data_IF_114708506424
#
_entry.id   IF_114708506424
#
_cell.length_a   1.000
_cell.length_b   1.000
_cell.length_c   1.000
_cell.angle_alpha   90.00
_cell.angle_beta   90.00
_cell.angle_gamma   90.00
#
_symmetry.space_group_name_H-M   'P 1'
#
loop_
_entity.id
_entity.type
_entity.pdbx_description
1 polymer ?
#
# COMPACT_ATOMS: atom_id res chain seq x y z
N UNK A 1 59.28 -9.18 -32.31
CA UNK A 1 57.85 -9.64 -32.17
C UNK A 1 57.66 -9.15 -30.46
N UNK A 2 56.94 -7.31 -30.77
CA UNK A 2 56.89 -7.14 -29.30
C UNK A 2 55.63 -6.97 -29.05
N UNK A 3 55.00 -7.77 -28.07
CA UNK A 3 53.86 -8.06 -27.82
C UNK A 3 53.03 -6.39 -27.38
N UNK A 4 51.86 -5.80 -27.90
CA UNK A 4 51.04 -5.21 -27.58
C UNK A 4 50.08 -5.34 -26.44
N UNK A 5 50.17 -5.08 -25.57
CA UNK A 5 49.56 -5.14 -23.93
C UNK A 5 48.14 -3.82 -24.61
N UNK A 6 47.38 -4.69 -24.60
CA UNK A 6 46.14 -4.19 -24.53
C UNK A 6 45.65 -3.59 -23.21
N UNK A 7 45.01 -2.60 -22.94
CA UNK A 7 44.97 -2.50 -21.87
C UNK A 7 43.07 -3.05 -21.12
N UNK A 8 43.34 -3.57 -20.16
CA UNK A 8 42.38 -4.45 -19.26
C UNK A 8 41.32 -3.90 -18.98
N UNK A 9 41.17 -2.61 -19.09
CA UNK A 9 40.05 -1.91 -18.60
C UNK A 9 39.52 -0.65 -19.40
N UNK A 10 37.88 -0.93 -20.51
CA UNK A 10 37.25 -0.24 -21.05
C UNK A 10 37.20 1.49 -20.56
N UNK A 11 36.87 1.40 -19.66
CA UNK A 11 36.55 2.36 -18.86
C UNK A 11 37.62 3.21 -18.13
N UNK A 12 38.84 2.89 -18.25
CA UNK A 12 40.08 4.04 -18.11
C UNK A 12 40.39 4.63 -18.96
N UNK A 13 40.03 4.12 -20.37
CA UNK A 13 40.14 5.22 -21.62
C UNK A 13 39.31 6.36 -22.10
N UNK A 14 38.55 6.45 -21.08
CA UNK A 14 37.25 7.14 -21.09
C UNK A 14 37.77 8.45 -19.87
N UNK A 15 38.63 8.22 -19.13
CA UNK A 15 39.02 8.82 -18.43
C UNK A 15 40.15 10.65 -18.55
N UNK A 16 38.75 11.35 -19.47
CA UNK A 16 39.45 12.34 -20.61
C UNK A 16 38.36 13.45 -20.75
N UNK A 17 38.02 14.24 -20.31
CA UNK A 17 37.27 15.50 -20.03
C UNK A 17 35.70 15.21 -19.84
N UNK A 18 35.36 15.32 -18.18
CA UNK A 18 34.19 15.87 -17.86
C UNK A 18 33.07 16.92 -19.20
N UNK A 19 32.29 16.55 -19.66
CA UNK A 19 31.23 17.41 -20.27
C UNK A 19 31.35 18.57 -19.66
N UNK A 20 31.80 19.82 -20.34
CA UNK A 20 31.64 21.13 -20.12
C UNK A 20 30.08 20.97 -19.46
N UNK A 21 30.09 21.43 -18.47
CA UNK A 21 27.93 22.31 -18.39
C UNK A 21 27.68 23.30 -19.68
N UNK A 22 27.22 22.14 -20.42
CA UNK A 22 26.06 22.96 -21.35
C UNK A 22 25.23 23.92 -21.21
N UNK A 23 25.53 24.96 -20.39
CA UNK A 23 24.77 26.24 -19.63
C UNK A 23 23.76 26.56 -20.97
N UNK A 24 22.42 26.62 -20.89
CA UNK A 24 21.92 27.72 -22.36
C UNK A 24 22.04 28.41 -22.04
N UNK A 25 22.73 29.24 -23.21
CA UNK A 25 22.93 30.78 -23.17
C UNK A 25 21.67 31.76 -23.28
N UNK A 26 20.60 30.54 -23.17
CA UNK A 26 19.45 31.54 -22.84
C UNK A 26 18.65 31.92 -21.41
N UNK A 27 18.43 33.21 -21.89
CA UNK A 27 18.12 34.16 -20.51
C UNK A 27 16.57 33.86 -19.89
N UNK A 28 16.84 33.10 -18.49
CA UNK A 28 15.55 32.71 -18.17
C UNK A 28 14.45 33.73 -18.55
N UNK A 29 13.24 33.72 -19.18
CA UNK A 29 12.64 34.16 -19.42
C UNK A 29 10.99 33.70 -18.80
N UNK A 30 10.18 34.76 -17.49
CA UNK A 30 9.29 34.12 -16.77
C UNK A 30 8.23 34.22 -17.52
N UNK A 31 7.64 35.07 -18.70
CA UNK A 31 6.49 34.52 -19.70
C UNK A 31 6.57 33.40 -20.56
N UNK A 32 7.24 33.27 -21.21
CA UNK A 32 7.75 31.78 -22.06
C UNK A 32 7.75 30.23 -21.08
N UNK A 33 7.61 30.99 -19.55
CA UNK A 33 7.49 29.57 -18.63
C UNK A 33 6.29 28.89 -18.76
N UNK A 34 6.21 27.38 -19.13
CA UNK A 34 4.73 26.75 -19.15
C UNK A 34 4.10 26.88 -17.12
N UNK A 35 4.97 27.23 -16.46
CA UNK A 35 4.65 27.74 -14.82
C UNK A 35 4.37 28.75 -14.13
N UNK A 36 4.86 29.92 -15.28
CA UNK A 36 4.78 31.37 -14.69
C UNK A 36 4.34 32.34 -15.95
N UNK A 37 3.68 33.44 -15.33
CA UNK A 37 4.24 34.89 -16.18
C UNK A 37 3.17 35.23 -17.41
N UNK A 38 2.80 33.90 -18.17
CA UNK A 38 1.29 34.61 -19.35
C UNK A 38 0.38 35.06 -18.92
N UNK A 39 -0.29 36.10 -18.73
CA UNK A 39 -1.60 36.24 -17.80
C UNK A 39 -2.74 35.39 -18.68
N UNK A 40 -2.57 35.13 -20.36
CA UNK A 40 -3.32 34.43 -20.97
C UNK A 40 -2.81 32.52 -20.59
N UNK A 41 -1.65 32.54 -20.39
CA UNK A 41 -1.68 31.00 -20.70
C UNK A 41 -2.74 30.25 -18.99
N UNK A 42 -3.73 29.48 -19.02
CA UNK A 42 -4.23 28.36 -18.69
C UNK A 42 -3.86 27.37 -18.46
N UNK A 43 -2.66 26.85 -19.15
CA UNK A 43 -2.06 25.60 -18.55
C UNK A 43 -2.08 24.41 -17.47
N UNK A 44 -2.19 23.36 -17.23
CA UNK A 44 -2.52 22.96 -15.66
C UNK A 44 -1.31 23.12 -14.54
N UNK A 45 -0.61 23.94 -14.87
CA UNK A 45 0.64 24.24 -13.69
C UNK A 45 0.83 25.94 -13.89
N UNK A 46 0.34 26.91 -14.76
CA UNK A 46 -0.10 27.96 -14.61
C UNK A 46 -0.68 28.69 -13.48
N UNK A 47 0.24 29.74 -13.19
CA UNK A 47 -0.72 30.80 -11.12
C UNK A 47 -1.36 31.88 -12.05
N UNK A 48 -2.05 31.68 -13.34
CA UNK A 48 -3.15 32.45 -13.16
C UNK A 48 -4.45 32.08 -12.65
N UNK A 49 -5.24 33.24 -12.47
CA UNK A 49 -6.81 32.38 -11.66
C UNK A 49 -7.67 31.73 -13.16
N UNK A 50 -7.42 31.59 -14.12
CA UNK A 50 -8.07 32.01 -15.10
C UNK A 50 -7.95 30.14 -15.98
N UNK A 51 -7.85 29.43 -15.37
CA UNK A 51 -7.89 27.50 -15.77
C UNK A 51 -8.23 26.71 -15.04
N UNK A 52 -9.51 26.13 -14.80
CA UNK A 52 -9.80 25.32 -14.17
C UNK A 52 -8.88 24.17 -13.60
N UNK A 53 -8.38 24.44 -12.52
CA UNK A 53 -7.96 23.18 -11.45
C UNK A 53 -9.11 21.50 -11.79
N UNK A 54 -8.49 21.23 -12.91
CA UNK A 54 -9.26 20.22 -12.72
C UNK A 54 -9.35 19.06 -11.51
N UNK A 55 -8.22 19.36 -10.56
CA UNK A 55 -7.94 18.35 -9.77
C UNK A 55 -8.77 19.35 -8.13
N UNK A 56 -9.62 20.30 -8.88
CA UNK A 56 -10.96 20.75 -7.58
C UNK A 56 -11.84 20.54 -7.94
N UNK A 57 -12.17 20.29 -9.32
CA UNK A 57 -13.70 19.51 -9.92
C UNK A 57 -14.00 17.91 -9.36
N UNK A 58 -13.48 17.14 -8.77
CA UNK A 58 -15.08 16.36 -8.19
C UNK A 58 -16.00 17.29 -6.68
N UNK A 59 -17.03 17.46 -7.83
CA UNK A 59 -18.31 18.09 -7.08
C UNK A 59 -18.20 16.45 -5.52
N UNK A 60 -17.39 16.82 -4.53
CA UNK A 60 -17.56 15.91 -3.20
C UNK A 60 -18.55 16.26 -2.67
N UNK A 61 -19.79 16.03 -2.80
CA UNK A 61 -20.52 17.29 -1.97
C UNK A 61 -20.86 17.40 -0.28
N UNK A 62 -19.77 17.44 0.09
CA UNK A 62 -19.28 16.26 1.53
C UNK A 62 -19.52 14.97 1.39
N UNK A 63 -20.99 14.08 0.52
CA UNK A 63 -21.41 12.63 0.93
C UNK A 63 -20.47 11.69 0.17
N UNK A 64 -18.86 12.07 0.05
CA UNK A 64 -17.91 10.43 -0.10
C UNK A 64 -17.94 9.82 0.47
N UNK A 65 -19.00 8.66 0.39
CA UNK A 65 -19.37 7.64 1.31
C UNK A 65 -18.29 6.43 0.72
N UNK A 66 -17.16 6.84 1.32
CA UNK A 66 -16.18 5.60 0.67
C UNK A 66 -16.91 4.33 1.44
N UNK A 67 -16.85 3.51 0.70
CA UNK A 67 -17.64 2.02 1.30
C UNK A 67 -15.90 1.51 2.04
N UNK A 68 -15.64 1.70 3.43
CA UNK A 68 -14.63 1.28 4.23
C UNK A 68 -15.42 -0.47 4.39
N UNK A 69 -14.98 -1.53 4.05
CA UNK A 69 -14.71 -2.32 4.48
C UNK A 69 -14.68 -2.93 5.58
N UNK A 70 -15.32 -2.67 7.17
CA UNK A 70 -15.04 -2.58 8.22
C UNK A 70 -15.12 -4.17 8.16
N UNK A 71 -13.59 -4.82 7.95
CA UNK A 71 -13.74 -6.54 8.33
C UNK A 71 -13.53 -6.71 10.09
N UNK A 72 -14.61 -7.32 10.79
CA UNK A 72 -13.94 -7.75 12.46
C UNK A 72 -12.70 -7.35 12.30
N UNK A 73 -12.47 -6.82 13.27
CA UNK A 73 -11.08 -7.12 14.08
C UNK A 73 -11.12 -8.41 15.19
N UNK A 74 -9.90 -8.98 14.50
CA UNK A 74 -9.46 -10.26 14.56
C UNK A 74 -8.48 -9.74 15.89
N UNK A 75 -8.51 -10.57 16.97
CA UNK A 75 -7.61 -10.70 17.78
C UNK A 75 -6.51 -11.11 17.68
N UNK A 76 -5.16 -9.99 18.07
CA UNK A 76 -3.82 -11.14 17.78
C UNK A 76 -3.49 -11.97 18.84
N UNK A 77 -3.71 -13.27 18.43
CA UNK A 77 -3.68 -14.84 19.48
C UNK A 77 -2.17 -14.81 19.44
N UNK A 78 -1.28 -15.87 19.92
CA UNK A 78 0.71 -16.28 20.06
C UNK A 78 -0.22 -17.13 19.11
N UNK A 79 1.27 -17.68 18.17
CA UNK A 79 1.13 -19.06 17.22
C UNK A 79 0.62 -20.09 18.02
N UNK A 80 0.89 -20.46 19.15
CA UNK A 80 0.53 -21.54 19.91
C UNK A 80 -0.65 -21.62 20.42
N UNK A 81 -1.38 -20.66 20.66
CA UNK A 81 -2.77 -20.76 21.17
C UNK A 81 -3.78 -20.45 19.96
N UNK A 82 -3.17 -20.09 18.96
CA UNK A 82 -3.99 -20.05 17.69
C UNK A 82 -3.98 -21.90 17.24
N UNK A 83 -2.70 -22.14 17.03
CA UNK A 83 -2.70 -23.39 16.49
C UNK A 83 -3.58 -24.79 17.03
N UNK A 84 -3.70 -24.51 18.42
CA UNK A 84 -4.54 -25.54 19.71
C UNK A 84 -5.96 -25.08 19.22
N UNK A 85 -6.28 -23.51 19.38
CA UNK A 85 -7.66 -23.59 18.98
C UNK A 85 -8.18 -24.45 17.01
N UNK A 86 -7.57 -23.87 15.96
CA UNK A 86 -7.72 -24.24 15.15
C UNK A 86 -8.26 -25.89 15.17
N UNK A 87 -6.56 -26.80 15.58
CA UNK A 87 -6.91 -28.17 16.18
C UNK A 87 -8.01 -28.41 16.98
N UNK A 88 -8.58 -28.27 17.79
CA UNK A 88 -9.76 -28.52 18.61
C UNK A 88 -10.96 -28.17 17.27
N UNK A 89 -11.34 -27.09 16.70
CA UNK A 89 -12.13 -26.41 16.02
C UNK A 89 -12.25 -27.72 15.08
N UNK A 90 -10.98 -28.14 14.68
CA UNK A 90 -11.11 -29.26 13.40
C UNK A 90 -11.31 -30.44 13.63
N UNK A 91 -11.12 -31.21 14.84
CA UNK A 91 -11.61 -32.56 15.29
C UNK A 91 -12.88 -32.43 16.21
N UNK A 92 -13.28 -31.23 16.94
CA UNK A 92 -14.26 -31.07 17.64
C UNK A 92 -15.54 -30.70 17.23
N UNK A 93 -15.47 -30.00 16.03
CA UNK A 93 -17.35 -29.73 15.13
C UNK A 93 -17.73 -30.43 14.72
N UNK A 94 -18.87 -30.59 15.63
CA UNK A 94 -19.90 -31.78 14.33
C UNK A 94 -20.59 -30.65 13.08
N UNK A 95 -20.84 -31.72 12.26
CA UNK A 95 -21.49 -31.12 10.96
C UNK A 95 -22.60 -30.22 11.03
N UNK A 96 -23.21 -30.00 11.99
CA UNK A 96 -24.08 -29.23 12.06
C UNK A 96 -23.34 -27.47 12.91
N UNK A 97 -22.54 -27.83 13.87
CA UNK A 97 -21.62 -26.45 14.19
C UNK A 97 -20.88 -26.08 13.15
N UNK A 98 -20.65 -26.58 12.03
CA UNK A 98 -19.50 -26.39 10.71
C UNK A 98 -20.33 -25.13 9.73
N UNK A 99 -21.71 -25.92 10.05
CA UNK A 99 -23.04 -24.87 9.07
C UNK A 99 -23.05 -23.67 9.65
N UNK A 100 -22.70 -23.59 11.40
CA UNK A 100 -23.33 -21.97 12.64
C UNK A 100 -22.17 -21.32 11.57
N UNK A 101 -22.57 -20.01 11.37
CA UNK A 101 -21.23 -18.66 11.54
C UNK A 101 -20.62 -18.04 12.08
N UNK A 102 -20.98 -18.56 13.28
CA UNK A 102 -20.44 -17.72 14.82
C UNK A 102 -20.54 -18.87 16.03
N UNK A 103 -19.39 -19.34 16.44
CA UNK A 103 -19.39 -20.23 17.47
C UNK A 103 -18.56 -19.58 18.48
N UNK A 104 -19.11 -20.37 19.65
CA UNK A 104 -18.72 -19.91 21.43
C UNK A 104 -18.06 -21.36 21.17
N UNK A 105 -16.74 -21.49 22.17
CA UNK A 105 -15.81 -22.77 22.15
C UNK A 105 -15.45 -22.15 23.83
N UNK A 106 -15.29 -23.03 24.43
CA UNK A 106 -14.51 -23.58 25.64
C UNK A 106 -13.04 -23.88 25.23
N UNK A 107 -11.90 -23.26 25.34
CA UNK A 107 -10.69 -24.24 25.31
C UNK A 107 -9.76 -23.61 26.39
N UNK A 108 -9.39 -24.56 26.61
CA UNK A 108 -8.36 -23.97 27.71
C UNK A 108 -9.54 -23.62 28.79
N UNK A 109 -8.79 -22.23 29.27
CA UNK A 109 -9.11 -21.24 30.47
C UNK A 109 -10.18 -20.20 29.65
N UNK A 110 -10.37 -20.36 28.66
CA UNK A 110 -10.71 -19.54 28.22
C UNK A 110 -11.85 -19.58 26.62
N UNK A 111 -12.87 -18.84 26.86
CA UNK A 111 -14.26 -18.75 25.81
C UNK A 111 -13.83 -18.21 24.42
N UNK A 112 -14.27 -18.43 23.53
CA UNK A 112 -13.54 -17.84 22.19
C UNK A 112 -14.88 -17.91 21.50
N UNK A 113 -14.65 -16.58 20.70
CA UNK A 113 -15.80 -16.27 19.77
C UNK A 113 -15.22 -16.40 18.54
N UNK A 114 -15.74 -17.30 17.53
CA UNK A 114 -14.92 -17.25 16.58
C UNK A 114 -16.02 -17.38 15.33
N UNK A 115 -15.59 -16.78 14.05
CA UNK A 115 -16.43 -16.99 12.87
C UNK A 115 -15.85 -17.28 11.58
N UNK A 116 -17.45 -18.98 11.94
CA UNK A 116 -16.74 -19.72 10.74
C UNK A 116 -16.62 -19.02 9.32
N UNK A 117 -15.81 -18.74 8.57
CA UNK A 117 -16.04 -18.24 7.15
C UNK A 117 -15.98 -19.94 6.34
N UNK A 118 -15.95 -21.03 6.36
CA UNK A 118 -15.14 -22.30 6.10
C UNK A 118 -14.32 -23.18 6.32
N UNK A 119 -14.02 -24.06 6.13
CA UNK A 119 -12.98 -24.76 6.62
C UNK A 119 -12.07 -24.64 6.58
N UNK A 120 -10.91 -24.73 7.90
CA UNK A 120 -10.03 -23.96 7.95
C UNK A 120 -9.59 -22.85 7.94
N UNK A 121 -11.15 -21.78 7.65
CA UNK A 121 -10.64 -20.58 7.73
C UNK A 121 -11.63 -19.85 8.73
N UNK A 122 -11.07 -19.95 10.16
CA UNK A 122 -11.43 -19.33 10.98
C UNK A 122 -10.73 -17.89 11.62
N UNK A 123 -11.87 -16.80 11.96
CA UNK A 123 -11.79 -15.92 12.15
C UNK A 123 -11.77 -15.56 14.13
N UNK A 124 -11.29 -15.31 15.05
CA UNK A 124 -11.44 -15.17 16.28
C UNK A 124 -11.52 -13.59 16.28
N UNK A 125 -12.62 -13.31 17.17
CA UNK A 125 -12.89 -12.05 17.21
C UNK A 125 -13.24 -11.42 18.56
N UNK A 126 -13.15 -12.67 19.54
CA UNK A 126 -12.93 -12.73 21.23
C UNK A 126 -12.88 -13.54 21.98
N UNK A 127 -12.07 -13.67 22.84
CA UNK A 127 -11.85 -14.25 24.23
C UNK A 127 -12.06 -13.89 25.30
N UNK A 128 -12.73 -14.38 25.55
CA UNK A 128 -13.13 -14.40 27.84
C UNK A 128 -12.53 -15.81 28.72
N UNK A 129 -12.07 -15.01 29.57
CA UNK A 129 -11.78 -15.82 30.59
C UNK A 129 -13.00 -16.48 31.42
N UNK A 130 -12.80 -17.72 31.55
CA UNK A 130 -13.56 -18.67 32.73
C UNK A 130 -13.37 -18.16 34.17
N UNK A 131 -14.17 -17.47 34.64
CA UNK A 131 -13.72 -17.28 36.04
C UNK A 131 -14.17 -18.62 37.08
#
# INVERSE_FOLDING_TARGET
MQEEKQPSNPFQAMKGKEPEPKGTTDSFNEAKHPRGGDPVNRGRFSKADGGENSLIKGKNDGNVRRKINRNPRTIRLSKQEYARIVSELNTNLSKEERKEKILFKGIGNYVYVIINKGFNDYQIIGREELK
#
